data_IF_946572036671
#
_entry.id   IF_946572036671
#
_cell.length_a   1.000
_cell.length_b   1.000
_cell.length_c   1.000
_cell.angle_alpha   90.00
_cell.angle_beta   90.00
_cell.angle_gamma   90.00
#
_symmetry.space_group_name_H-M   'P 1'
#
loop_
_entity.id
_entity.type
_entity.pdbx_description
1 polymer ?
#
# COMPACT_ATOMS: atom_id res chain seq x y z
N UNK A 1 5.67 -19.04 19.05
CA UNK A 1 4.89 -18.35 18.51
C UNK A 1 6.21 -16.73 18.74
N UNK A 2 5.99 -15.88 17.89
CA UNK A 2 6.48 -14.52 18.11
C UNK A 2 4.93 -14.07 17.97
N UNK A 3 4.58 -13.09 18.63
CA UNK A 3 3.69 -12.30 18.11
C UNK A 3 3.91 -11.00 17.33
N UNK A 4 3.48 -11.21 16.08
CA UNK A 4 3.90 -10.30 15.11
C UNK A 4 3.85 -8.50 15.24
N UNK A 5 3.08 -8.41 16.53
CA UNK A 5 2.92 -7.19 17.09
C UNK A 5 4.33 -6.90 18.08
N UNK A 6 5.17 -7.60 18.01
CA UNK A 6 6.48 -7.15 19.15
C UNK A 6 7.41 -6.23 17.75
N UNK A 7 6.71 -6.44 16.30
CA UNK A 7 7.80 -5.44 15.40
C UNK A 7 7.47 -4.78 15.08
N UNK A 8 6.15 -4.57 14.60
CA UNK A 8 5.62 -3.17 14.55
C UNK A 8 4.25 -2.87 15.59
N UNK A 9 4.46 -2.15 16.51
CA UNK A 9 3.69 -1.40 17.04
C UNK A 9 2.69 -0.34 16.71
N UNK A 10 1.26 -0.83 16.70
CA UNK A 10 0.08 -0.62 16.67
C UNK A 10 -0.29 0.64 16.24
N UNK A 11 0.57 1.81 17.44
CA UNK A 11 0.77 3.00 17.24
C UNK A 11 1.00 3.80 16.22
N UNK A 12 2.55 2.89 15.65
CA UNK A 12 3.10 3.49 14.45
C UNK A 12 2.38 3.39 13.56
N UNK A 13 1.67 2.02 13.38
CA UNK A 13 0.53 1.52 12.20
C UNK A 13 -0.31 2.96 12.23
N UNK A 14 -1.18 3.41 13.54
CA UNK A 14 -1.68 4.45 13.52
C UNK A 14 -1.00 5.91 13.13
N UNK A 15 -0.04 5.97 13.56
CA UNK A 15 0.54 7.35 12.48
C UNK A 15 1.04 7.10 11.40
N UNK A 16 1.04 6.08 10.92
CA UNK A 16 1.73 5.81 9.38
C UNK A 16 0.20 5.91 8.74
N UNK A 17 -0.68 5.00 8.76
CA UNK A 17 -2.06 5.74 8.43
C UNK A 17 -2.34 6.59 7.46
N UNK A 18 -2.54 7.92 8.42
CA UNK A 18 -2.90 9.07 7.38
C UNK A 18 -2.11 9.42 6.20
N UNK A 19 -0.81 9.63 6.73
CA UNK A 19 -0.02 10.02 5.51
C UNK A 19 0.49 8.56 4.41
N UNK A 20 -0.25 8.10 4.69
CA UNK A 20 -0.17 6.34 4.00
C UNK A 20 -1.35 6.76 2.72
N UNK A 21 -2.28 6.97 3.52
CA UNK A 21 -3.87 7.05 2.57
C UNK A 21 -4.09 8.50 1.95
N UNK A 22 -3.37 9.85 2.49
CA UNK A 22 -2.90 10.49 1.82
C UNK A 22 -2.08 10.37 0.32
N UNK A 23 -1.03 9.92 0.52
CA UNK A 23 -0.33 9.77 -0.99
C UNK A 23 -0.99 8.23 -1.62
N UNK A 24 -1.56 7.57 -1.38
CA UNK A 24 -2.52 6.68 -2.18
C UNK A 24 -3.76 7.41 -2.82
N UNK A 25 -4.53 8.27 -1.97
CA UNK A 25 -5.52 8.96 -2.38
C UNK A 25 -5.27 9.90 -3.81
N UNK A 26 -3.69 11.14 -3.41
CA UNK A 26 -3.50 11.69 -4.51
C UNK A 26 -2.83 10.91 -5.70
N UNK A 27 -2.59 9.65 -5.48
CA UNK A 27 -2.08 8.96 -7.08
C UNK A 27 -3.67 8.04 -7.50
N UNK A 28 -4.60 7.79 -6.68
CA UNK A 28 -5.78 6.86 -6.91
C UNK A 28 -6.84 7.74 -7.60
N UNK A 29 -7.29 9.10 -6.72
CA UNK A 29 -7.94 9.91 -7.02
C UNK A 29 -9.41 9.25 -6.28
N UNK A 30 -9.58 8.33 -5.75
CA UNK A 30 -10.38 7.28 -5.34
C UNK A 30 -10.74 6.97 -3.61
N UNK A 31 -11.47 7.44 -2.82
CA UNK A 31 -11.65 7.12 -1.53
C UNK A 31 -10.82 5.60 -1.43
N UNK A 32 -11.96 5.35 -1.92
CA UNK A 32 -12.41 3.82 -1.29
C UNK A 32 -11.00 2.59 -2.07
N UNK A 33 -10.75 2.76 -3.15
CA UNK A 33 -9.36 2.23 -3.41
C UNK A 33 -8.62 2.38 -2.88
N UNK A 34 -8.13 4.25 -2.50
CA UNK A 34 -7.22 4.94 -1.54
C UNK A 34 -7.29 3.67 -0.39
N UNK A 35 -8.23 3.42 0.41
CA UNK A 35 -8.44 2.97 1.65
C UNK A 35 -8.07 1.37 1.40
N UNK A 36 -8.69 0.57 0.81
CA UNK A 36 -8.45 -0.81 0.28
C UNK A 36 -6.76 -0.91 0.05
N UNK A 37 -6.38 -0.15 -0.54
CA UNK A 37 -4.88 0.43 -0.74
C UNK A 37 -3.78 -0.05 0.19
N UNK A 38 -4.11 0.93 1.08
CA UNK A 38 -3.71 1.32 2.49
C UNK A 38 -3.55 -0.17 3.13
N UNK A 39 -5.33 -0.55 3.34
CA UNK A 39 -5.19 -1.65 4.30
C UNK A 39 -4.45 -2.99 3.93
N UNK A 40 -4.20 -3.08 2.77
CA UNK A 40 -3.62 -4.16 1.80
C UNK A 40 -2.19 -3.90 2.46
N UNK A 41 -1.63 -2.66 2.22
CA UNK A 41 -0.31 -2.55 2.10
C UNK A 41 0.21 -2.93 3.32
N UNK A 42 -0.69 -2.62 4.72
CA UNK A 42 -0.68 -2.34 6.31
C UNK A 42 -0.44 -4.11 6.09
N UNK A 43 -2.09 -4.72 5.99
CA UNK A 43 -1.83 -6.31 6.25
C UNK A 43 -0.52 -6.82 5.56
N UNK A 44 -0.01 -6.65 4.40
CA UNK A 44 0.94 -7.26 3.93
C UNK A 44 2.29 -7.17 5.24
N UNK A 45 2.59 -5.50 5.15
CA UNK A 45 3.74 -5.36 5.97
C UNK A 45 3.76 -6.42 7.43
N UNK A 46 2.34 -6.25 8.48
CA UNK A 46 2.14 -7.83 8.92
C UNK A 46 2.73 -8.91 9.06
N UNK A 47 2.21 -9.14 7.74
CA UNK A 47 2.36 -10.85 7.28
C UNK A 47 4.12 -11.02 7.58
N UNK A 48 4.81 -10.16 6.50
CA UNK A 48 6.36 -10.00 6.04
C UNK A 48 7.01 -9.42 7.51
N UNK A 49 6.51 -8.76 8.53
CA UNK A 49 7.38 -8.41 9.38
C UNK A 49 8.50 -8.74 9.60
N UNK A 50 8.63 -10.11 9.60
CA UNK A 50 10.06 -10.64 10.21
C UNK A 50 10.81 -10.81 9.28
N UNK A 51 10.54 -10.36 7.68
CA UNK A 51 11.33 -9.90 6.84
C UNK A 51 12.20 -8.73 6.95
N UNK A 52 11.83 -7.68 8.22
CA UNK A 52 12.14 -6.58 7.80
C UNK A 52 13.34 -6.63 8.97
N UNK A 53 14.55 -6.61 8.10
CA UNK A 53 16.14 -6.78 8.82
C UNK A 53 16.58 -5.37 9.12
N UNK A 54 15.59 -4.06 9.77
CA UNK A 54 16.05 -2.79 10.11
C UNK A 54 17.03 -1.97 9.93
N UNK A 55 17.12 -2.60 8.13
CA UNK A 55 18.59 -1.94 7.24
C UNK A 55 17.73 -0.69 6.55
N UNK A 56 16.68 -0.21 6.59
CA UNK A 56 16.04 1.23 6.34
C UNK A 56 14.53 1.44 7.24
N UNK A 57 14.39 2.85 7.38
CA UNK A 57 13.27 3.09 8.45
C UNK A 57 12.23 2.56 8.01
N UNK A 58 11.22 2.10 9.10
CA UNK A 58 10.09 1.28 8.90
C UNK A 58 9.36 2.23 7.67
N UNK A 59 9.07 3.39 8.33
CA UNK A 59 8.40 4.14 7.32
C UNK A 59 8.82 3.79 5.89
N UNK A 60 9.91 3.91 5.46
CA UNK A 60 10.90 3.93 4.30
C UNK A 60 10.09 2.09 3.32
N UNK A 61 10.32 1.79 4.46
CA UNK A 61 9.91 0.53 3.91
C UNK A 61 8.37 -0.19 3.69
N UNK A 62 7.55 0.62 4.57
CA UNK A 62 5.84 0.37 4.26
C UNK A 62 5.56 1.16 3.02
N UNK A 63 6.21 2.29 3.11
CA UNK A 63 5.85 3.42 1.89
C UNK A 63 6.39 2.71 0.22
N UNK A 64 7.33 1.34 0.22
CA UNK A 64 7.88 0.78 -0.51
C UNK A 64 6.57 -0.37 -0.97
N UNK A 65 6.03 -0.87 0.39
CA UNK A 65 5.48 -2.29 -0.10
C UNK A 65 3.79 -1.20 -0.84
N UNK A 66 3.37 -0.11 -0.28
CA UNK A 66 2.49 0.89 -0.69
C UNK A 66 2.32 0.66 -1.95
N UNK A 67 3.39 1.44 -2.01
CA UNK A 67 4.18 1.64 -3.94
C UNK A 67 3.92 0.50 -4.30
N UNK A 68 4.20 -0.69 -4.58
CA UNK A 68 3.75 -1.69 -5.14
C UNK A 68 2.68 -2.21 -5.27
N UNK A 69 1.73 -1.88 -4.34
CA UNK A 69 0.15 -1.99 -4.18
C UNK A 69 -0.62 -1.35 -5.17
N UNK A 70 -0.24 0.12 -5.10
CA UNK A 70 -1.02 1.25 -6.06
C UNK A 70 -0.12 0.85 -7.20
N UNK A 71 1.24 0.42 -7.88
CA UNK A 71 1.49 0.23 -9.06
C UNK A 71 0.37 -1.19 -9.36
N UNK A 72 0.37 -2.03 -8.57
CA UNK A 72 -0.51 -2.88 -9.38
C UNK A 72 -1.68 -2.58 -8.99
N UNK A 73 -2.58 -2.08 -8.43
CA UNK A 73 -3.95 -1.49 -8.53
C UNK A 73 -4.01 -0.35 -10.08
N UNK A 74 -3.21 0.04 -9.88
CA UNK A 74 -3.31 1.24 -11.44
C UNK A 74 -3.00 0.14 -12.62
N UNK A 75 -2.12 -1.10 -12.60
CA UNK A 75 -1.96 -2.19 -14.08
C UNK A 75 -3.57 -2.89 -13.65
N UNK A 76 -4.16 -3.45 -12.75
CA UNK A 76 -5.19 -3.96 -12.92
C UNK A 76 -6.47 -3.05 -13.84
N UNK A 77 -6.60 -2.18 -13.35
CA UNK A 77 -7.64 -1.31 -13.71
C UNK A 77 -7.38 -0.88 -15.12
N UNK A 78 -6.18 -0.66 -15.91
CA UNK A 78 -5.67 -0.51 -17.26
C UNK A 78 -6.11 -1.89 -17.65
N UNK A 79 -6.26 -2.90 -17.58
CA UNK A 79 -6.27 -4.19 -18.13
C UNK A 79 -7.82 -4.62 -18.58
N UNK A 80 -9.07 -3.83 -17.73
CA UNK A 80 -10.35 -3.99 -17.74
C UNK A 80 -11.03 -3.06 -18.62
N UNK A 81 -9.89 -1.99 -19.16
CA UNK A 81 -10.71 -1.11 -20.66
C UNK A 81 -10.22 -2.19 -21.54
N UNK A 82 -11.67 -2.58 -21.87
CA UNK A 82 -11.83 -3.48 -23.49
C UNK A 82 -11.60 -2.86 -24.04
N UNK A 83 -10.61 -3.38 -25.36
CA UNK A 83 -10.28 -3.30 -26.80
C UNK A 83 -10.74 -1.80 -27.50
N UNK A 84 -11.67 -0.92 -27.29
CA UNK A 84 -12.85 -0.56 -27.86
C UNK A 84 -12.03 1.15 -27.83
N UNK A 85 -11.79 1.67 -26.97
CA UNK A 85 -11.49 3.12 -26.85
C UNK A 85 -10.14 3.44 -26.90
N UNK A 86 -9.06 2.96 -27.61
CA UNK A 86 -7.64 3.17 -27.95
C UNK A 86 -8.15 3.82 -29.51
N UNK A 87 -8.95 4.39 -29.98
CA UNK A 87 -9.23 5.37 -31.34
C UNK A 87 -9.42 6.81 -31.01
N UNK A 88 -8.55 7.68 -31.50
CA UNK A 88 -8.39 9.30 -30.62
C UNK A 88 -7.98 9.54 -29.27
N UNK A 89 -6.61 9.75 -29.37
CA UNK A 89 -6.21 10.81 -29.22
C UNK A 89 -4.90 11.17 -29.26
#
# INVERSE_FOLDING_TARGET
MTDVNTIIDDDVIAKLYIPMYRFAYNQLGDEQCARDVVQEALMNALKYADSFQGRSALKSWMFAILKNKISDHIRQTQKYIPLCVRLFK
#
